data_IF_244676737313
#
_entry.id   IF_244676737313
#
_cell.length_a   1.000
_cell.length_b   1.000
_cell.length_c   1.000
_cell.angle_alpha   90.00
_cell.angle_beta   90.00
_cell.angle_gamma   90.00
#
_symmetry.space_group_name_H-M   'P 1'
#
loop_
_entity.id
_entity.type
_entity.pdbx_description
1 polymer ?
#
# COMPACT_ATOMS: atom_id res chain seq x y z
N UNK A 1 -8.83 2.24 -13.59
CA UNK A 1 -9.51 2.98 -12.41
C UNK A 1 -8.23 3.90 -12.31
N UNK A 2 -8.81 4.90 -12.14
CA UNK A 2 -7.85 6.11 -11.71
C UNK A 2 -8.20 7.03 -11.05
N UNK A 3 -7.54 7.80 -9.67
CA UNK A 3 -7.68 8.67 -8.73
C UNK A 3 -7.63 10.25 -9.26
N UNK A 4 -8.79 11.46 -9.36
CA UNK A 4 -8.54 12.60 -9.68
C UNK A 4 -8.76 13.19 -8.85
N UNK A 5 -8.18 14.18 -8.45
CA UNK A 5 -8.04 15.30 -7.05
C UNK A 5 -8.23 16.61 -8.04
N UNK A 6 -9.31 17.42 -7.66
CA UNK A 6 -9.01 18.84 -8.67
C UNK A 6 -9.54 19.87 -7.15
N UNK A 7 -8.87 20.78 -7.24
CA UNK A 7 -9.13 21.87 -6.23
C UNK A 7 -9.69 22.94 -7.27
N UNK A 8 -10.68 24.29 -6.69
CA UNK A 8 -11.34 25.07 -7.90
C UNK A 8 -10.37 25.87 -8.62
N UNK A 9 -9.23 25.83 -8.91
CA UNK A 9 -7.90 26.22 -9.71
C UNK A 9 -7.87 25.26 -10.59
N UNK A 10 -7.67 23.93 -10.61
CA UNK A 10 -7.59 23.39 -11.48
C UNK A 10 -8.62 22.56 -12.61
N UNK A 11 -9.90 22.99 -11.87
CA UNK A 11 -11.13 22.50 -12.25
C UNK A 11 -11.39 23.08 -13.76
N UNK A 12 -10.77 24.10 -14.25
CA UNK A 12 -10.58 24.55 -16.14
C UNK A 12 -9.84 23.72 -16.46
N UNK A 13 -8.28 23.20 -16.15
CA UNK A 13 -7.50 22.29 -16.00
C UNK A 13 -8.31 20.70 -16.94
N UNK A 14 -8.92 20.46 -15.92
CA UNK A 14 -10.01 19.29 -15.74
C UNK A 14 -10.76 19.26 -16.92
N UNK A 15 -11.43 20.13 -17.01
CA UNK A 15 -12.48 20.69 -18.35
C UNK A 15 -11.51 20.63 -19.71
N UNK A 16 -10.81 21.32 -19.50
CA UNK A 16 -9.46 21.03 -20.74
C UNK A 16 -9.33 19.61 -21.19
N UNK A 17 -8.88 19.31 -20.55
CA UNK A 17 -8.56 17.97 -20.51
C UNK A 17 -9.27 16.90 -21.41
N UNK A 18 -10.64 17.26 -20.59
CA UNK A 18 -12.06 16.63 -20.84
C UNK A 18 -12.61 16.87 -22.47
N UNK A 19 -11.98 17.61 -22.97
CA UNK A 19 -12.66 18.91 -24.17
C UNK A 19 -13.97 19.14 -23.84
N UNK A 20 -14.14 19.41 -22.56
CA UNK A 20 -15.55 19.58 -22.00
C UNK A 20 -15.53 21.06 -21.69
N UNK A 21 -14.99 22.40 -22.31
CA UNK A 21 -15.48 23.77 -21.59
C UNK A 21 -16.66 24.15 -21.20
N UNK A 22 -17.59 24.05 -21.86
CA UNK A 22 -19.60 23.81 -21.45
C UNK A 22 -19.10 23.52 -20.23
N UNK A 23 -18.36 22.57 -19.46
CA UNK A 23 -18.72 22.58 -17.57
C UNK A 23 -18.54 23.97 -16.51
N UNK A 24 -17.48 24.81 -17.39
CA UNK A 24 -16.64 26.01 -16.78
C UNK A 24 -18.02 26.68 -16.49
N UNK A 25 -19.27 27.30 -17.22
CA UNK A 25 -20.32 27.76 -17.13
C UNK A 25 -21.19 27.68 -16.81
N UNK A 26 -21.35 26.29 -16.64
CA UNK A 26 -22.78 24.93 -15.84
C UNK A 26 -22.93 25.21 -14.65
N UNK A 27 -24.07 25.87 -14.04
CA UNK A 27 -24.24 26.39 -12.51
C UNK A 27 -24.15 24.54 -11.98
N UNK A 28 -23.95 23.83 -12.29
CA UNK A 28 -24.03 22.55 -11.39
C UNK A 28 -22.55 22.43 -10.81
N UNK A 29 -21.84 22.75 -11.65
CA UNK A 29 -20.47 22.87 -11.35
C UNK A 29 -19.61 24.20 -11.13
N UNK A 30 -19.77 25.32 -11.56
CA UNK A 30 -19.19 26.27 -11.29
C UNK A 30 -18.45 26.88 -10.09
N UNK A 31 -18.75 25.91 -8.68
CA UNK A 31 -17.81 26.38 -7.24
C UNK A 31 -17.86 25.22 -6.84
N UNK A 32 -17.18 24.78 -5.73
CA UNK A 32 -16.88 23.67 -5.19
C UNK A 32 -18.22 23.10 -4.70
N UNK A 33 -19.14 24.14 -3.96
CA UNK A 33 -20.68 23.49 -3.16
C UNK A 33 -21.35 22.84 -4.14
N UNK A 34 -21.95 23.52 -5.71
CA UNK A 34 -22.10 22.93 -6.40
C UNK A 34 -21.99 21.73 -7.09
N UNK A 35 -20.32 21.77 -7.38
CA UNK A 35 -20.41 20.09 -7.64
C UNK A 35 -20.22 18.94 -6.58
N UNK A 36 -20.17 19.20 -5.42
CA UNK A 36 -20.46 18.24 -4.19
C UNK A 36 -22.60 17.73 -4.59
N UNK A 37 -23.07 19.09 -4.90
CA UNK A 37 -24.46 18.89 -5.12
C UNK A 37 -24.57 18.26 -5.46
N UNK A 38 -23.81 17.99 -6.92
CA UNK A 38 -24.01 17.31 -8.43
C UNK A 38 -23.06 16.44 -8.69
N UNK A 39 -22.53 15.61 -7.28
CA UNK A 39 -21.20 15.04 -7.45
C UNK A 39 -21.91 13.79 -8.66
N UNK A 40 -22.79 13.33 -8.40
CA UNK A 40 -23.33 11.93 -9.13
C UNK A 40 -23.20 11.98 -10.92
N UNK A 41 -23.99 13.39 -10.95
CA UNK A 41 -23.76 13.78 -12.36
C UNK A 41 -22.76 13.84 -13.03
N UNK A 42 -21.51 14.52 -12.36
CA UNK A 42 -20.34 15.01 -12.16
C UNK A 42 -19.36 13.51 -12.56
N UNK A 43 -19.48 12.83 -11.62
CA UNK A 43 -18.78 11.19 -11.53
C UNK A 43 -19.31 10.86 -12.93
N UNK A 44 -20.25 10.81 -13.04
CA UNK A 44 -20.79 9.88 -14.56
C UNK A 44 -20.25 10.66 -16.14
N UNK A 45 -19.84 11.98 -16.00
CA UNK A 45 -19.83 12.58 -16.56
C UNK A 45 -18.30 12.47 -17.26
N UNK A 46 -17.40 12.28 -15.93
CA UNK A 46 -15.94 12.18 -15.45
C UNK A 46 -15.46 10.57 -15.88
N UNK A 47 -16.21 9.28 -15.76
CA UNK A 47 -16.57 8.36 -16.05
C UNK A 47 -16.77 7.68 -17.49
N UNK A 48 -17.40 8.84 -18.09
CA UNK A 48 -17.84 8.45 -19.51
C UNK A 48 -16.61 8.96 -20.20
N UNK A 49 -15.90 10.03 -19.90
CA UNK A 49 -14.65 10.05 -20.71
C UNK A 49 -13.67 9.47 -20.47
N UNK A 50 -13.23 8.74 -19.18
CA UNK A 50 -12.54 7.83 -19.25
C UNK A 50 -12.78 6.55 -19.88
N UNK A 51 -14.26 6.01 -19.74
CA UNK A 51 -14.55 5.21 -20.51
C UNK A 51 -14.32 5.25 -22.11
N UNK A 52 -14.37 6.87 -22.71
CA UNK A 52 -13.98 7.09 -24.31
C UNK A 52 -12.52 7.02 -24.64
N UNK A 53 -11.41 7.03 -23.21
CA UNK A 53 -10.21 6.39 -23.72
C UNK A 53 -9.31 5.21 -23.92
N UNK A 54 -8.66 5.21 -25.02
CA UNK A 54 -8.23 3.79 -25.06
C UNK A 54 -7.86 2.76 -24.46
N UNK A 55 -7.20 3.50 -23.18
CA UNK A 55 -6.90 2.71 -22.05
C UNK A 55 -6.34 4.10 -20.83
N UNK A 56 -5.87 3.34 -19.72
CA UNK A 56 -5.63 4.23 -18.47
C UNK A 56 -4.56 4.88 -18.86
N UNK A 57 -3.41 4.59 -19.59
CA UNK A 57 -2.54 5.15 -19.47
C UNK A 57 -2.31 6.52 -20.15
N UNK A 58 -2.96 6.21 -21.44
CA UNK A 58 -3.62 7.27 -22.25
C UNK A 58 -4.55 8.58 -21.46
N UNK A 59 -5.30 8.34 -20.23
CA UNK A 59 -6.24 9.01 -19.63
C UNK A 59 -5.04 9.91 -18.82
N UNK A 60 -4.48 8.94 -18.15
CA UNK A 60 -3.02 9.67 -17.05
C UNK A 60 -2.02 10.58 -17.72
N UNK A 61 -1.57 10.42 -19.07
CA UNK A 61 -1.12 11.09 -19.75
C UNK A 61 -1.74 12.45 -19.90
N UNK A 62 -3.06 12.59 -20.51
CA UNK A 62 -3.78 13.52 -21.06
C UNK A 62 -4.27 14.45 -19.60
N UNK A 63 -4.43 13.78 -18.52
CA UNK A 63 -4.40 14.57 -17.19
C UNK A 63 -3.54 15.12 -16.45
N UNK A 64 -1.80 14.28 -16.65
CA UNK A 64 -0.91 15.02 -16.33
C UNK A 64 -0.13 16.15 -17.26
N UNK A 65 -0.66 15.71 -18.15
CA UNK A 65 -0.49 17.08 -19.29
C UNK A 65 -1.09 18.56 -18.94
N UNK A 66 -2.38 18.23 -18.85
CA UNK A 66 -3.11 19.26 -18.44
C UNK A 66 -2.33 19.69 -16.65
N UNK A 67 -1.68 19.00 -15.76
CA UNK A 67 -1.51 19.59 -14.33
C UNK A 67 -2.60 19.22 -14.00
N UNK A 68 -3.39 18.08 -13.67
CA UNK A 68 -4.69 17.37 -12.79
C UNK A 68 -3.90 16.67 -12.02
N UNK A 69 -3.88 16.58 -10.88
CA UNK A 69 -3.45 15.56 -10.11
C UNK A 69 -4.22 14.15 -10.36
N UNK A 70 -3.32 13.37 -10.86
CA UNK A 70 -3.95 11.96 -11.45
C UNK A 70 -3.06 10.61 -10.85
N UNK A 71 -3.19 9.54 -10.25
CA UNK A 71 -2.82 8.41 -9.94
C UNK A 71 -3.83 7.14 -10.26
N UNK A 72 -3.19 6.28 -11.73
CA UNK A 72 -3.58 4.73 -11.40
C UNK A 72 -3.63 4.34 -10.08
N UNK A 73 -4.65 3.49 -9.77
CA UNK A 73 -5.43 2.68 -8.82
C UNK A 73 -5.02 1.45 -9.17
N UNK A 74 -3.45 1.26 -8.42
CA UNK A 74 -2.82 -0.21 -8.63
C UNK A 74 -3.41 -1.68 -8.20
N UNK A 75 -3.15 -2.41 -8.36
CA UNK A 75 -3.68 -4.26 -7.98
C UNK A 75 -2.92 -4.49 -7.08
N UNK A 76 -3.67 -4.81 -6.15
CA UNK A 76 -2.17 -5.35 -5.50
C UNK A 76 -0.92 -5.98 -6.32
N UNK A 77 -1.13 -6.73 -7.11
CA UNK A 77 -0.04 -7.47 -7.95
C UNK A 77 0.84 -6.50 -8.11
N UNK A 78 0.71 -5.10 -9.28
CA UNK A 78 1.05 -4.33 -9.78
C UNK A 78 1.79 -3.01 -8.59
N UNK A 79 1.23 -2.74 -7.43
CA UNK A 79 1.64 -2.30 -6.00
C UNK A 79 2.91 -3.34 -5.50
N UNK A 80 2.93 -4.57 -5.48
CA UNK A 80 3.87 -5.00 -5.00
C UNK A 80 5.31 -5.23 -5.82
N UNK A 81 5.15 -5.04 -7.12
CA UNK A 81 5.82 -4.90 -7.95
C UNK A 81 6.30 -3.64 -8.72
N UNK A 82 5.64 -2.67 -7.88
CA UNK A 82 6.18 -1.37 -8.58
C UNK A 82 7.32 -0.84 -8.44
N UNK A 83 7.91 -0.08 -9.40
CA UNK A 83 9.59 0.24 -8.93
C UNK A 83 9.74 1.69 -7.99
N UNK A 84 8.58 2.43 -8.06
CA UNK A 84 8.87 3.10 -6.59
C UNK A 84 8.62 2.80 -5.37
N UNK A 85 7.63 2.04 -4.78
CA UNK A 85 7.33 1.63 -4.03
C UNK A 85 8.42 0.56 -3.81
N UNK A 86 8.85 -0.27 -4.48
CA UNK A 86 10.81 -1.03 -4.07
C UNK A 86 11.52 0.17 -3.66
N UNK A 87 11.72 0.70 -4.50
CA UNK A 87 12.60 1.88 -4.52
C UNK A 87 12.38 2.50 -2.68
N UNK A 88 11.49 3.04 -2.30
CA UNK A 88 11.06 3.61 -1.24
C UNK A 88 10.96 2.70 -0.14
N UNK A 89 11.34 1.43 -0.18
CA UNK A 89 11.09 0.26 0.74
C UNK A 89 9.57 0.02 1.22
N UNK A 90 8.83 0.54 0.70
CA UNK A 90 7.42 0.40 1.25
C UNK A 90 6.73 -1.12 1.17
N UNK A 91 7.31 -1.87 0.23
CA UNK A 91 7.43 -3.03 0.03
C UNK A 91 9.03 -3.89 0.20
N UNK A 92 9.10 -5.04 0.98
CA UNK A 92 9.97 -5.73 1.63
C UNK A 92 9.78 -7.49 0.61
N UNK A 93 10.73 -7.87 0.41
CA UNK A 93 11.27 -9.17 0.76
C UNK A 93 11.14 -9.83 1.79
N UNK A 94 10.72 -10.86 2.52
CA UNK A 94 11.15 -11.78 3.54
C UNK A 94 11.61 -13.14 3.10
N UNK A 95 12.27 -14.07 3.71
CA UNK A 95 13.02 -14.83 3.41
C UNK A 95 12.44 -15.99 4.60
N UNK A 96 11.28 -16.65 3.96
CA UNK A 96 10.68 -17.60 4.29
C UNK A 96 11.35 -18.88 4.95
N UNK A 97 11.44 -19.59 5.96
CA UNK A 97 12.61 -21.02 5.69
C UNK A 97 11.62 -22.25 5.35
N UNK A 98 10.36 -21.54 4.99
CA UNK A 98 9.63 -22.91 4.30
C UNK A 98 8.79 -22.40 3.01
N UNK A 99 8.37 -21.12 3.08
CA UNK A 99 7.56 -20.43 2.01
C UNK A 99 8.50 -20.28 0.79
N UNK A 100 9.91 -19.93 0.98
CA UNK A 100 11.05 -19.19 -0.30
C UNK A 100 10.41 -17.40 0.54
N UNK A 101 11.01 -16.90 -0.58
CA UNK A 101 10.41 -15.32 -0.90
C UNK A 101 9.61 -15.07 -1.09
N UNK A 102 9.12 -14.21 -0.74
CA UNK A 102 7.69 -13.35 -0.83
C UNK A 102 7.83 -11.81 -0.31
N UNK A 103 7.04 -11.13 -1.12
CA UNK A 103 6.73 -9.84 -0.31
C UNK A 103 5.19 -9.14 0.21
N UNK A 104 5.80 -8.72 1.00
CA UNK A 104 5.07 -8.02 2.19
C UNK A 104 5.19 -6.44 2.46
N UNK A 105 4.08 -5.70 2.47
CA UNK A 105 4.18 -4.13 2.75
C UNK A 105 4.69 -3.97 4.31
N UNK A 106 6.02 -3.32 3.96
CA UNK A 106 6.65 -2.51 5.03
C UNK A 106 6.08 -1.65 6.20
N UNK A 107 6.60 -1.76 7.25
CA UNK A 107 5.97 -0.65 8.45
C UNK A 107 6.36 0.66 7.26
N UNK A 108 5.04 1.45 7.26
CA UNK A 108 5.42 2.87 6.86
C UNK A 108 6.16 4.47 7.52
N UNK A 109 6.28 3.49 9.07
CA UNK A 109 6.99 4.19 10.04
C UNK A 109 8.69 4.12 9.58
N UNK A 110 9.41 5.11 9.49
CA UNK A 110 10.64 5.31 9.40
C UNK A 110 11.31 6.53 9.76
N UNK A 111 12.34 6.36 10.81
CA UNK A 111 12.56 6.62 11.96
C UNK A 111 14.24 7.20 11.25
N UNK A 112 14.50 8.59 11.80
CA UNK A 112 16.17 8.80 11.80
C UNK A 112 17.09 8.46 12.40
N UNK A 113 16.72 7.73 13.57
CA UNK A 113 17.97 6.72 14.51
C UNK A 113 17.41 5.44 14.24
N UNK A 114 17.80 4.40 13.39
CA UNK A 114 17.36 3.53 12.63
C UNK A 114 16.88 2.69 14.43
N UNK A 115 15.34 1.92 14.13
CA UNK A 115 14.81 0.67 14.23
C UNK A 115 16.01 -0.40 13.83
N UNK A 116 16.66 -1.51 14.56
CA UNK A 116 17.11 -2.75 13.98
C UNK A 116 15.87 -2.83 12.82
N UNK A 117 16.57 -3.61 11.45
CA UNK A 117 15.90 -4.52 10.72
C UNK A 117 15.14 -4.68 11.06
N UNK A 118 13.41 -5.58 11.16
CA UNK A 118 12.58 -6.14 10.94
C UNK A 118 12.71 -7.33 10.59
N UNK A 119 12.87 -8.86 11.49
CA UNK A 119 13.34 -9.98 11.57
C UNK A 119 12.59 -10.28 9.43
N UNK A 120 13.19 -11.31 9.25
CA UNK A 120 13.05 -12.03 7.94
C UNK A 120 11.54 -12.60 7.54
N UNK A 121 10.77 -12.83 8.76
CA UNK A 121 10.14 -14.18 8.97
C UNK A 121 9.41 -13.54 10.26
N UNK A 122 7.72 -14.29 10.34
CA UNK A 122 6.94 -13.86 11.76
C UNK A 122 7.80 -15.37 12.28
N UNK A 123 8.35 -15.09 13.78
CA UNK A 123 8.63 -16.43 14.18
C UNK A 123 7.66 -17.86 14.42
N UNK A 124 8.17 -18.51 14.09
CA UNK A 124 7.16 -20.40 14.73
C UNK A 124 7.12 -20.18 15.55
N UNK A 125 6.25 -21.29 16.14
CA UNK A 125 6.24 -21.94 17.31
C UNK A 125 7.19 -22.19 18.14
N UNK A 126 7.33 -21.67 19.08
CA UNK A 126 8.87 -21.66 19.79
C UNK A 126 10.14 -21.72 19.59
N UNK A 127 10.21 -20.76 18.52
CA UNK A 127 11.45 -20.61 17.75
C UNK A 127 12.58 -19.69 18.73
N UNK A 128 11.91 -18.84 19.87
CA UNK A 128 12.74 -18.22 20.55
C UNK A 128 12.47 -19.04 22.08
N UNK A 129 12.11 -20.06 22.36
CA UNK A 129 11.89 -20.44 24.11
C UNK A 129 13.26 -20.45 24.90
N UNK A 130 14.47 -21.17 24.19
CA UNK A 130 15.22 -21.63 24.71
C UNK A 130 16.19 -19.61 25.11
N UNK A 131 16.35 -19.27 23.99
CA UNK A 131 16.33 -17.87 23.97
C UNK A 131 15.82 -16.43 25.06
N UNK A 132 14.56 -16.86 25.00
CA UNK A 132 13.58 -16.21 26.15
C UNK A 132 14.10 -16.67 27.95
N UNK A 133 13.83 -17.75 27.71
CA UNK A 133 13.98 -18.21 28.93
C UNK A 133 15.15 -17.73 29.34
N UNK A 134 16.50 -18.03 28.57
CA UNK A 134 17.71 -18.06 29.20
C UNK A 134 18.22 -16.54 29.76
N UNK A 135 17.71 -15.81 28.56
CA UNK A 135 18.01 -14.18 28.40
C UNK A 135 17.20 -13.45 30.01
N UNK A 136 15.58 -13.70 29.63
CA UNK A 136 14.84 -12.89 31.06
C UNK A 136 14.87 -13.15 31.98
N UNK A 137 14.76 -14.81 32.16
CA UNK A 137 14.37 -15.69 33.69
C UNK A 137 15.64 -16.21 33.68
N UNK A 138 17.02 -16.24 32.96
CA UNK A 138 17.94 -17.28 34.06
C UNK A 138 17.97 -18.25 33.79
N UNK A 139 16.93 -19.15 33.63
CA UNK A 139 17.07 -20.18 33.32
C UNK A 139 18.81 -20.76 32.74
N UNK A 140 19.04 -22.22 33.53
CA UNK A 140 19.62 -22.82 33.05
C UNK A 140 19.07 -23.87 31.82
N UNK A 141 20.12 -24.60 30.83
CA UNK A 141 19.84 -25.52 29.96
C UNK A 141 19.62 -26.69 30.48
N UNK A 142 19.44 -26.99 31.02
CA UNK A 142 19.19 -28.67 32.47
C UNK A 142 18.00 -28.06 32.36
N UNK A 143 17.28 -26.77 32.87
CA UNK A 143 15.94 -26.67 33.56
C UNK A 143 14.58 -26.26 32.15
N UNK A 144 15.65 -25.98 31.30
CA UNK A 144 14.71 -25.31 30.00
C UNK A 144 14.20 -26.99 28.99
N UNK A 145 15.72 -28.09 29.42
CA UNK A 145 15.38 -29.24 28.64
C UNK A 145 14.19 -29.99 29.36
N UNK A 146 14.54 -30.15 30.58
CA UNK A 146 13.46 -30.75 31.27
C UNK A 146 11.88 -30.32 31.22
N UNK A 147 11.62 -28.45 30.80
CA UNK A 147 10.20 -28.30 30.58
C UNK A 147 9.90 -28.99 29.18
N UNK A 148 10.80 -28.76 28.64
CA UNK A 148 11.11 -29.04 26.79
C UNK A 148 10.02 -31.33 26.86
N UNK A 149 11.26 -31.70 27.81
CA UNK A 149 10.83 -33.22 28.12
C UNK A 149 9.95 -33.62 28.70
N UNK A 150 8.93 -32.40 29.40
CA UNK A 150 7.90 -32.42 30.14
C UNK A 150 6.49 -32.43 28.90
N UNK A 151 6.99 -31.89 28.28
CA UNK A 151 5.69 -31.21 26.95
C UNK A 151 4.78 -29.71 27.33
N UNK A 152 5.91 -29.07 28.36
CA UNK A 152 5.44 -27.65 28.93
C UNK A 152 6.16 -26.78 28.00
N UNK A 153 7.35 -27.17 27.20
CA UNK A 153 7.70 -25.71 25.79
C UNK A 153 7.21 -26.70 24.68
N UNK A 154 6.59 -26.30 23.92
CA UNK A 154 6.34 -26.85 22.73
C UNK A 154 6.80 -26.01 21.97
N UNK A 155 7.91 -26.70 20.41
CA UNK A 155 8.25 -25.80 19.47
C UNK A 155 7.56 -26.74 17.97
N UNK A 156 7.37 -25.82 16.75
CA UNK A 156 7.61 -26.44 15.92
C UNK A 156 8.67 -27.50 15.84
N UNK A 157 7.98 -28.91 14.94
CA UNK A 157 8.46 -29.98 14.50
C UNK A 157 9.88 -29.19 12.89
N UNK A 158 9.75 -28.34 12.83
CA UNK A 158 10.90 -27.78 11.80
C UNK A 158 12.02 -27.19 12.33
N UNK A 159 11.98 -26.82 13.58
CA UNK A 159 12.83 -26.18 14.22
C UNK A 159 13.98 -27.44 15.00
N UNK A 160 13.38 -28.95 15.12
CA UNK A 160 14.03 -29.80 15.52
C UNK A 160 15.35 -30.15 14.45
#
# INVERSE_FOLDING_TARGET
FIMIVTLQHQWPSLCQAMERPDLLDNPHFVDIPARLEHIGELTSIIEDWLRSQPDTDTAVAKLEAARVPVAPILSVREAMNHPHLLHRGTVRTLDHPTLGPFKVPANPLRFSEGLPPPPNHAPMLGEHNREVLRHHLGMADEQIGALQQAGVLVADERLA
#
